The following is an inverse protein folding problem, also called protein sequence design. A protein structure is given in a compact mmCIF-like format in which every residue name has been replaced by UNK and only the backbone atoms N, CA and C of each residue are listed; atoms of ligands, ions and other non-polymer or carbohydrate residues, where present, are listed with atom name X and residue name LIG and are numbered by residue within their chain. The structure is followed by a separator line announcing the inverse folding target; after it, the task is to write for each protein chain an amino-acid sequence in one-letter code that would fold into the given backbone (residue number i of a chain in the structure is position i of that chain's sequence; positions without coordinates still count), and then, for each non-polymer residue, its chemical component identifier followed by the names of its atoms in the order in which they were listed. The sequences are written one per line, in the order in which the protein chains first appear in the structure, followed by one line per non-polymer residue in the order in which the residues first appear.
data_IF_965300300661
#
_entry.id   IF_965300300661
#
_cell.length_a   1.000
_cell.length_b   1.000
_cell.length_c   1.000
_cell.angle_alpha   90.00
_cell.angle_beta   90.00
_cell.angle_gamma   90.00
#
_symmetry.space_group_name_H-M   'P 1'
#
loop_
_entity.id
_entity.type
_entity.pdbx_description
1 polymer ?
#
# COMPACT_ATOMS: atom_id res chain seq x y z
N UNK A 1 41.57 -50.91 -13.55
CA UNK A 1 41.07 -52.07 -12.69
C UNK A 1 41.15 -53.23 -13.60
N UNK A 2 42.37 -54.57 -13.03
CA UNK A 2 43.05 -55.54 -13.69
C UNK A 2 42.05 -56.18 -14.59
N UNK A 3 42.39 -56.46 -15.78
CA UNK A 3 42.60 -57.66 -16.84
C UNK A 3 42.90 -59.06 -15.80
N UNK A 4 42.71 -60.08 -15.58
CA UNK A 4 42.56 -61.32 -15.16
C UNK A 4 41.76 -62.41 -15.38
N UNK A 5 42.25 -63.34 -15.84
CA UNK A 5 41.29 -64.85 -15.91
C UNK A 5 40.56 -65.29 -16.75
N UNK A 6 41.44 -65.19 -18.49
CA UNK A 6 41.55 -66.16 -19.10
C UNK A 6 42.52 -67.21 -19.26
N UNK A 7 42.38 -68.99 -19.48
CA UNK A 7 43.15 -70.00 -19.53
C UNK A 7 42.46 -70.81 -17.84
N UNK A 8 42.52 -72.31 -18.63
CA UNK A 8 42.62 -73.00 -17.75
C UNK A 8 41.46 -74.52 -18.11
N UNK A 9 40.44 -74.75 -18.85
CA UNK A 9 40.03 -76.16 -18.79
C UNK A 9 40.12 -76.78 -20.73
N UNK A 10 41.02 -76.71 -21.11
CA UNK A 10 41.19 -77.48 -22.34
C UNK A 10 41.64 -78.12 -21.55
N UNK A 11 40.90 -79.29 -21.01
CA UNK A 11 41.76 -81.01 -20.62
C UNK A 11 41.31 -81.88 -21.35
N UNK A 12 42.19 -82.25 -22.30
CA UNK A 12 42.73 -83.61 -22.88
C UNK A 12 41.47 -84.47 -23.01
N UNK A 13 40.79 -84.41 -24.17
CA UNK A 13 39.50 -85.71 -24.16
C UNK A 13 40.16 -86.60 -24.57
N UNK A 14 41.78 -87.03 -24.75
CA UNK A 14 42.76 -88.53 -24.82
C UNK A 14 42.38 -88.51 -23.40
N UNK A 15 42.53 -87.78 -22.26
CA UNK A 15 42.61 -88.08 -20.60
C UNK A 15 41.31 -89.28 -20.38
N UNK A 16 40.62 -88.59 -21.17
CA UNK A 16 39.04 -89.22 -20.54
C UNK A 16 38.94 -90.44 -21.22
N UNK A 17 39.61 -90.91 -22.70
CA UNK A 17 39.19 -92.23 -23.30
C UNK A 17 40.31 -93.47 -21.97
N UNK A 18 41.60 -93.17 -22.04
CA UNK A 18 42.46 -94.05 -21.31
C UNK A 18 41.93 -94.16 -19.74
N UNK A 19 41.43 -93.39 -19.13
CA UNK A 19 40.46 -93.26 -17.81
C UNK A 19 39.68 -94.26 -18.12
N UNK A 20 38.65 -94.03 -18.87
CA UNK A 20 37.43 -95.40 -18.86
C UNK A 20 37.68 -96.59 -19.54
N UNK A 21 39.18 -96.49 -20.57
CA UNK A 21 39.91 -97.71 -20.77
C UNK A 21 40.53 -98.69 -19.36
N UNK A 22 41.11 -97.98 -18.38
CA UNK A 22 41.52 -98.23 -17.17
C UNK A 22 40.27 -99.36 -16.21
N UNK A 23 39.29 -98.05 -16.27
CA UNK A 23 38.29 -98.75 -15.26
C UNK A 23 37.40 -99.72 -16.02
N UNK A 24 37.45 -100.08 -17.05
CA UNK A 24 36.90 -101.05 -17.86
C UNK A 24 38.02 -102.14 -17.57
N UNK A 25 39.10 -102.67 -17.59
CA UNK A 25 39.89 -103.50 -17.51
C UNK A 25 40.08 -103.71 -16.05
N UNK A 26 40.22 -102.96 -14.91
CA UNK A 26 39.66 -103.10 -13.68
C UNK A 26 38.16 -103.48 -13.23
N UNK A 27 37.49 -103.67 -13.88
CA UNK A 27 36.10 -104.04 -13.95
C UNK A 27 36.15 -105.33 -14.58
N UNK A 28 37.00 -105.55 -15.85
CA UNK A 28 37.11 -106.93 -15.91
C UNK A 28 37.92 -107.96 -15.30
N UNK A 29 38.95 -107.38 -14.40
CA UNK A 29 39.79 -107.90 -13.48
C UNK A 29 39.21 -108.14 -12.36
N UNK A 30 38.37 -107.23 -11.81
CA UNK A 30 37.55 -107.62 -10.31
C UNK A 30 36.21 -108.83 -10.98
N UNK A 31 36.04 -108.33 -12.44
CA UNK A 31 34.98 -109.58 -12.67
C UNK A 31 35.50 -111.06 -12.28
N UNK A 32 36.61 -111.49 -13.36
CA UNK A 32 37.54 -112.22 -13.41
C UNK A 32 38.19 -112.99 -11.81
N UNK A 33 38.72 -112.19 -11.35
CA UNK A 33 38.60 -112.97 -9.92
C UNK A 33 37.35 -112.80 -9.02
N UNK A 34 36.04 -112.58 -8.85
CA UNK A 34 35.06 -112.95 -8.24
C UNK A 34 34.33 -114.08 -9.19
N UNK A 35 34.74 -114.34 -10.71
CA UNK A 35 34.04 -115.29 -11.37
C UNK A 35 35.22 -116.56 -10.73
N UNK A 36 36.02 -116.81 -10.72
CA UNK A 36 36.95 -117.84 -9.68
C UNK A 36 36.59 -117.85 -8.73
N UNK A 37 36.43 -117.25 -7.67
CA UNK A 37 36.17 -117.33 -6.28
C UNK A 37 34.89 -117.83 -6.03
N UNK A 38 33.70 -117.53 -7.05
CA UNK A 38 32.17 -117.61 -6.48
C UNK A 38 31.78 -118.08 -7.71
N UNK A 39 32.53 -118.75 -8.62
CA UNK A 39 31.97 -119.46 -9.85
C UNK A 39 30.51 -120.21 -10.04
N UNK A 40 30.71 -121.27 -8.97
CA UNK A 40 29.29 -122.09 -8.88
C UNK A 40 28.22 -121.60 -8.61
N UNK A 41 28.27 -120.15 -6.95
CA UNK A 41 27.25 -119.45 -6.68
C UNK A 41 27.09 -118.17 -8.21
N UNK A 42 27.91 -117.84 -8.54
CA UNK A 42 27.84 -117.10 -9.98
C UNK A 42 27.01 -118.34 -10.77
N UNK A 43 26.90 -119.17 -11.00
CA UNK A 43 25.74 -119.71 -11.95
C UNK A 43 24.73 -120.22 -11.40
N UNK A 44 24.28 -119.99 -9.70
CA UNK A 44 23.47 -119.95 -9.05
C UNK A 44 22.81 -118.67 -9.07
N UNK A 45 23.56 -117.62 -9.32
CA UNK A 45 23.17 -116.24 -9.14
C UNK A 45 22.68 -115.36 -11.00
N UNK A 46 23.17 -116.27 -11.99
CA UNK A 46 22.60 -116.38 -13.41
C UNK A 46 21.29 -117.46 -13.74
N UNK A 47 21.44 -118.14 -12.58
CA UNK A 47 19.75 -118.78 -12.84
C UNK A 47 18.81 -117.97 -12.26
N UNK A 48 19.30 -117.66 -10.85
CA UNK A 48 18.33 -116.47 -10.46
C UNK A 48 17.99 -115.70 -11.15
N UNK A 49 18.90 -114.57 -11.90
CA UNK A 49 18.85 -113.95 -13.17
C UNK A 49 17.75 -114.38 -13.83
N UNK A 50 18.35 -115.18 -14.54
CA UNK A 50 17.23 -116.11 -15.76
C UNK A 50 15.53 -116.70 -15.01
N UNK A 51 16.02 -116.47 -13.59
CA UNK A 51 14.12 -116.69 -12.96
C UNK A 51 13.58 -115.57 -12.78
N UNK A 52 14.73 -114.54 -13.34
CA UNK A 52 13.89 -112.80 -13.32
C UNK A 52 13.39 -112.75 -14.12
N UNK A 53 12.28 -112.04 -13.91
CA UNK A 53 11.33 -111.52 -15.15
C UNK A 53 12.18 -110.14 -15.91
N UNK A 54 12.84 -110.27 -16.64
CA UNK A 54 13.95 -109.01 -17.27
C UNK A 54 12.60 -107.96 -17.83
N UNK A 55 11.72 -108.59 -18.08
CA UNK A 55 10.57 -107.86 -19.07
C UNK A 55 9.96 -106.64 -17.71
N UNK A 56 9.55 -107.53 -16.56
CA UNK A 56 9.72 -106.32 -15.34
C UNK A 56 10.46 -105.30 -14.99
N UNK A 57 12.08 -105.73 -15.25
CA UNK A 57 13.13 -105.18 -14.69
C UNK A 57 13.29 -103.95 -15.62
N UNK A 58 13.30 -104.79 -16.75
CA UNK A 58 13.47 -103.25 -17.95
C UNK A 58 12.72 -102.39 -17.51
N UNK A 59 11.34 -102.83 -17.61
CA UNK A 59 10.40 -101.45 -17.43
C UNK A 59 10.29 -100.28 -16.06
N UNK A 60 10.85 -101.22 -14.95
CA UNK A 60 11.04 -100.95 -13.59
C UNK A 60 12.32 -99.37 -14.10
N UNK A 61 13.03 -100.34 -14.41
CA UNK A 61 14.56 -99.31 -14.47
C UNK A 61 14.12 -98.56 -15.72
N UNK A 62 13.60 -98.88 -17.10
CA UNK A 62 13.14 -97.70 -17.72
C UNK A 62 11.96 -96.47 -17.10
N UNK A 63 11.34 -96.94 -16.07
CA UNK A 63 10.42 -96.18 -15.71
C UNK A 63 11.64 -94.96 -14.24
N UNK A 64 11.97 -95.34 -14.15
CA UNK A 64 13.19 -94.83 -12.99
C UNK A 64 13.96 -93.88 -13.26
N UNK A 65 14.48 -94.33 -14.93
CA UNK A 65 15.33 -93.52 -15.72
C UNK A 65 14.43 -92.43 -16.39
N UNK A 66 13.11 -92.61 -16.79
CA UNK A 66 12.01 -91.38 -17.10
C UNK A 66 12.04 -90.52 -15.70
N UNK A 67 11.82 -91.36 -14.82
CA UNK A 67 11.40 -90.39 -13.61
C UNK A 67 12.77 -89.58 -13.51
N UNK A 68 14.06 -89.94 -13.56
CA UNK A 68 15.05 -89.16 -12.91
C UNK A 68 15.46 -88.00 -14.08
N UNK A 69 15.69 -88.73 -15.53
CA UNK A 69 15.26 -87.70 -16.35
C UNK A 69 13.95 -86.10 -15.95
N UNK A 70 13.03 -86.47 -15.45
CA UNK A 70 11.89 -85.65 -15.95
C UNK A 70 12.61 -84.69 -14.27
N UNK A 71 12.78 -85.49 -13.08
CA UNK A 71 13.26 -84.56 -12.01
C UNK A 71 14.49 -83.97 -12.43
N UNK A 72 15.38 -84.08 -13.34
CA UNK A 72 16.96 -83.53 -13.72
C UNK A 72 16.27 -82.09 -14.18
N UNK A 73 15.25 -82.74 -15.54
CA UNK A 73 14.72 -81.47 -16.37
C UNK A 73 13.65 -80.31 -15.71
N UNK A 74 12.96 -80.82 -14.21
CA UNK A 74 12.52 -79.98 -14.05
C UNK A 74 13.43 -78.98 -13.05
N UNK A 75 14.13 -79.68 -12.31
CA UNK A 75 15.12 -78.80 -11.25
C UNK A 75 16.29 -77.42 -12.47
N UNK A 76 16.21 -78.18 -13.64
CA UNK A 76 16.58 -77.15 -14.58
C UNK A 76 15.88 -75.96 -14.99
N UNK A 77 14.77 -76.53 -15.55
CA UNK A 77 13.57 -75.33 -15.64
C UNK A 77 13.44 -74.33 -14.87
N UNK A 78 13.27 -74.79 -13.65
CA UNK A 78 13.30 -73.81 -12.17
C UNK A 78 14.65 -72.85 -11.87
N UNK A 79 15.87 -73.29 -12.40
CA UNK A 79 17.02 -72.80 -12.04
C UNK A 79 17.01 -71.86 -13.34
N UNK A 80 17.04 -72.12 -14.72
CA UNK A 80 16.93 -71.21 -16.05
C UNK A 80 16.11 -69.89 -15.63
N UNK A 81 14.53 -70.48 -14.98
CA UNK A 81 13.56 -69.25 -14.95
C UNK A 81 14.06 -68.55 -13.73
N UNK A 82 14.26 -68.93 -12.62
CA UNK A 82 15.10 -68.13 -11.73
C UNK A 82 16.34 -66.59 -12.20
N UNK A 83 16.97 -67.85 -12.52
CA UNK A 83 18.19 -66.90 -13.52
C UNK A 83 17.70 -65.75 -14.45
N UNK A 84 16.59 -65.54 -15.30
CA UNK A 84 15.88 -65.27 -16.04
C UNK A 84 15.39 -63.86 -15.70
N UNK A 85 14.43 -64.44 -14.18
CA UNK A 85 13.90 -63.23 -13.15
C UNK A 85 14.71 -62.47 -12.73
N UNK A 86 16.34 -62.90 -12.17
CA UNK A 86 17.28 -62.67 -12.21
C UNK A 86 17.94 -61.44 -12.71
N UNK A 87 18.13 -61.73 -13.91
CA UNK A 87 18.54 -61.04 -14.90
C UNK A 87 17.50 -59.65 -15.42
N UNK A 88 16.25 -60.43 -15.52
CA UNK A 88 14.98 -59.24 -15.57
C UNK A 88 15.58 -58.03 -15.07
N UNK A 89 15.32 -58.28 -13.43
CA UNK A 89 15.22 -57.51 -11.97
C UNK A 89 16.72 -56.59 -12.12
N UNK A 90 18.12 -57.07 -12.12
CA UNK A 90 19.33 -56.85 -12.46
C UNK A 90 19.20 -55.62 -14.19
N UNK A 91 18.37 -55.85 -15.21
CA UNK A 91 18.13 -54.83 -15.98
C UNK A 91 17.44 -53.53 -15.92
N UNK A 92 16.28 -53.94 -15.13
CA UNK A 92 15.23 -53.00 -14.56
C UNK A 92 16.08 -51.84 -13.58
N UNK A 93 16.76 -53.09 -12.84
CA UNK A 93 17.16 -51.74 -11.77
C UNK A 93 18.58 -51.03 -12.19
N UNK A 94 19.39 -51.48 -13.35
CA UNK A 94 19.97 -50.48 -14.54
C UNK A 94 18.98 -49.21 -14.89
N UNK A 95 18.24 -49.66 -15.44
CA UNK A 95 17.43 -48.79 -16.41
C UNK A 95 16.82 -47.47 -15.96
N UNK A 96 16.43 -47.92 -14.30
CA UNK A 96 16.04 -46.62 -13.32
C UNK A 96 17.45 -45.95 -13.05
N UNK A 97 18.42 -46.43 -13.02
CA UNK A 97 19.73 -46.08 -12.31
C UNK A 97 20.23 -45.24 -13.42
N UNK A 98 20.24 -45.38 -15.04
CA UNK A 98 20.19 -44.57 -15.62
C UNK A 98 18.98 -43.66 -16.04
N UNK A 99 17.79 -43.53 -15.59
CA UNK A 99 16.88 -42.90 -15.49
C UNK A 99 17.47 -41.94 -14.40
N UNK A 100 17.19 -42.41 -13.12
CA UNK A 100 18.34 -41.47 -12.22
C UNK A 100 19.62 -40.37 -12.61
N UNK A 101 20.22 -40.96 -13.38
CA UNK A 101 21.42 -40.52 -14.01
C UNK A 101 21.24 -39.72 -14.67
N UNK A 102 20.15 -39.62 -15.43
CA UNK A 102 19.38 -38.45 -16.63
C UNK A 102 18.78 -37.39 -15.75
N UNK A 103 18.27 -37.19 -14.60
CA UNK A 103 17.69 -36.14 -13.73
C UNK A 103 18.76 -35.66 -12.77
N UNK A 104 19.57 -35.95 -12.80
CA UNK A 104 21.17 -35.48 -12.17
C UNK A 104 21.96 -34.42 -13.05
N UNK A 105 21.84 -34.93 -14.47
CA UNK A 105 22.05 -34.32 -15.37
C UNK A 105 21.27 -33.07 -16.19
N UNK A 106 20.33 -32.70 -15.54
CA UNK A 106 19.25 -31.82 -15.58
C UNK A 106 20.06 -30.37 -15.67
N UNK A 107 20.15 -29.47 -16.87
CA UNK A 107 20.62 -28.01 -16.62
C UNK A 107 19.70 -27.15 -16.19
N UNK A 108 19.89 -26.06 -15.59
CA UNK A 108 19.11 -25.28 -14.68
C UNK A 108 19.73 -23.49 -14.97
N UNK A 109 20.50 -23.77 -15.93
CA UNK A 109 21.63 -22.54 -16.35
C UNK A 109 20.29 -21.11 -17.12
N UNK A 110 19.65 -21.94 -17.54
CA UNK A 110 18.44 -20.73 -18.48
C UNK A 110 17.09 -20.46 -17.70
N UNK A 111 16.68 -21.36 -16.65
CA UNK A 111 15.80 -21.06 -16.20
C UNK A 111 15.67 -19.88 -15.03
N UNK A 112 14.77 -19.13 -14.69
CA UNK A 112 14.61 -18.47 -13.45
C UNK A 112 14.49 -19.03 -12.28
N UNK A 113 14.55 -18.36 -10.87
CA UNK A 113 14.58 -19.09 -9.76
C UNK A 113 13.25 -19.64 -9.27
N UNK A 114 11.87 -19.59 -9.76
CA UNK A 114 10.72 -20.17 -10.00
C UNK A 114 10.97 -20.93 -11.02
N UNK A 115 11.44 -20.78 -12.11
CA UNK A 115 11.13 -22.16 -12.86
C UNK A 115 11.91 -23.07 -12.43
N UNK A 116 13.21 -22.74 -11.82
CA UNK A 116 14.31 -24.03 -11.12
C UNK A 116 13.44 -24.54 -10.41
N UNK A 117 12.58 -23.93 -9.69
CA UNK A 117 12.02 -24.57 -8.39
C UNK A 117 10.58 -25.49 -8.79
N UNK A 118 9.88 -25.00 -9.91
CA UNK A 118 8.72 -26.05 -10.61
C UNK A 118 9.53 -27.08 -11.40
N UNK A 119 10.51 -27.04 -12.13
CA UNK A 119 11.62 -28.21 -12.48
C UNK A 119 11.61 -29.08 -11.49
N UNK A 120 12.57 -28.69 -10.43
CA UNK A 120 12.81 -29.48 -8.90
C UNK A 120 12.08 -30.00 -8.33
N UNK A 121 10.71 -29.69 -8.62
CA UNK A 121 9.29 -30.53 -8.26
C UNK A 121 9.26 -31.40 -9.15
N UNK A 122 8.71 -31.55 -10.16
CA UNK A 122 8.53 -32.37 -11.09
C UNK A 122 9.93 -33.47 -11.29
N UNK A 123 11.05 -33.03 -10.79
CA UNK A 123 11.93 -33.94 -10.56
C UNK A 123 12.02 -34.77 -9.75
N UNK A 124 11.65 -34.34 -8.18
CA UNK A 124 11.43 -34.82 -7.19
C UNK A 124 10.33 -36.16 -7.43
N UNK A 125 8.98 -35.41 -7.81
CA UNK A 125 8.05 -36.53 -8.15
C UNK A 125 8.33 -38.08 -9.52
N UNK A 126 9.07 -37.30 -10.07
CA UNK A 126 10.60 -38.51 -11.39
C UNK A 126 11.32 -39.12 -10.22
N UNK A 127 11.92 -39.09 -9.08
CA UNK A 127 12.49 -39.93 -8.33
C UNK A 127 12.02 -40.88 -7.36
N UNK A 128 10.39 -39.71 -6.83
CA UNK A 128 9.66 -40.79 -5.96
C UNK A 128 8.77 -42.26 -7.15
N UNK A 129 8.96 -41.78 -8.14
CA UNK A 129 8.41 -43.31 -9.04
C UNK A 129 9.85 -44.23 -8.97
N UNK A 130 10.98 -43.88 -8.94
CA UNK A 130 11.77 -44.87 -8.78
C UNK A 130 12.05 -45.68 -7.73
N UNK A 131 12.16 -47.36 -7.93
CA UNK A 131 11.77 -48.22 -7.08
C UNK A 131 12.81 -48.30 -5.74
N UNK A 132 12.36 -48.32 -4.51
CA UNK A 132 12.70 -47.85 -3.43
C UNK A 132 14.33 -48.42 -3.18
N UNK A 133 14.93 -49.69 -3.74
CA UNK A 133 16.50 -50.56 -3.63
C UNK A 133 16.82 -48.83 -4.18
N UNK A 134 16.76 -48.81 -5.54
CA UNK A 134 17.82 -47.97 -6.43
C UNK A 134 17.52 -46.31 -5.46
N UNK A 135 16.37 -45.82 -5.08
CA UNK A 135 16.59 -44.33 -4.16
C UNK A 135 17.41 -44.75 -2.89
N UNK A 136 17.44 -46.24 -2.19
CA UNK A 136 17.82 -45.87 -0.37
C UNK A 136 19.49 -46.29 -1.54
N UNK A 137 20.11 -46.61 -2.73
CA UNK A 137 21.24 -46.94 -2.74
C UNK A 137 21.63 -45.69 -3.26
N UNK A 138 20.98 -44.89 -3.85
CA UNK A 138 21.39 -43.67 -4.15
C UNK A 138 21.16 -41.95 -3.37
N UNK A 139 20.85 -42.58 -2.15
CA UNK A 139 19.95 -41.56 -1.27
C UNK A 139 21.17 -40.13 -1.12
N UNK A 140 22.56 -40.53 -1.08
CA UNK A 140 23.35 -39.23 -0.59
C UNK A 140 23.69 -38.84 -1.62
N UNK A 141 23.44 -39.20 -3.14
CA UNK A 141 23.83 -38.39 -4.75
C UNK A 141 22.38 -37.56 -4.61
N UNK A 142 21.24 -38.08 -4.64
CA UNK A 142 19.91 -37.64 -4.09
C UNK A 142 20.00 -36.12 -3.57
N UNK A 143 20.06 -36.60 -2.25
CA UNK A 143 20.57 -35.60 -1.44
C UNK A 143 21.18 -34.23 -1.32
N UNK A 144 22.22 -34.73 -2.27
CA UNK A 144 23.61 -33.89 -2.78
C UNK A 144 22.89 -32.83 -4.03
N UNK A 145 22.57 -33.66 -4.88
CA UNK A 145 21.62 -33.06 -6.01
C UNK A 145 20.53 -31.87 -5.37
N UNK A 146 19.85 -32.81 -4.57
CA UNK A 146 18.69 -31.26 -3.96
C UNK A 146 19.25 -30.42 -3.22
N UNK A 147 20.41 -30.37 -2.66
CA UNK A 147 20.91 -29.78 -1.57
C UNK A 147 21.53 -28.61 -3.06
N UNK A 148 22.19 -29.30 -3.71
CA UNK A 148 23.02 -28.62 -5.06
C UNK A 148 21.86 -27.34 -5.68
N UNK A 149 20.95 -27.78 -6.06
CA UNK A 149 19.56 -27.00 -6.77
C UNK A 149 18.98 -26.24 -6.21
N UNK A 150 18.56 -26.61 -4.63
CA UNK A 150 18.01 -25.00 -3.49
C UNK A 150 19.04 -24.10 -3.65
N UNK A 151 20.19 -24.54 -3.43
CA UNK A 151 21.53 -23.32 -3.39
C UNK A 151 21.42 -22.32 -4.57
N UNK A 152 21.56 -23.04 -6.08
CA UNK A 152 20.89 -22.48 -6.80
C UNK A 152 19.62 -21.66 -7.19
N UNK A 153 18.80 -22.06 -6.84
CA UNK A 153 17.35 -21.29 -6.56
C UNK A 153 17.85 -20.03 -5.58
N UNK A 154 18.22 -20.45 -4.27
CA UNK A 154 18.19 -19.36 -3.31
C UNK A 154 19.46 -17.72 -4.14
N UNK A 155 20.73 -18.83 -5.12
CA UNK A 155 21.27 -17.57 -5.84
C UNK A 155 20.34 -16.63 -6.30
N UNK A 156 19.73 -17.45 -7.43
CA UNK A 156 19.02 -16.42 -8.08
C UNK A 156 18.13 -15.81 -7.64
N UNK A 157 17.37 -15.65 -6.73
CA UNK A 157 16.04 -15.34 -5.99
C UNK A 157 16.97 -14.40 -5.76
N UNK A 158 18.05 -14.31 -5.03
CA UNK A 158 18.99 -13.43 -4.11
C UNK A 158 19.51 -11.84 -5.15
N UNK A 159 19.79 -12.90 -6.96
CA UNK A 159 20.52 -11.78 -7.87
C UNK A 159 18.99 -11.25 -8.47
N UNK A 160 18.04 -11.87 -8.70
CA UNK A 160 16.49 -11.43 -9.03
C UNK A 160 16.10 -10.21 -7.89
N UNK A 161 16.33 -10.33 -7.19
CA UNK A 161 15.69 -9.60 -6.06
C UNK A 161 16.68 -7.89 -6.30
N UNK A 162 18.10 -8.26 -6.04
CA UNK A 162 19.33 -6.94 -6.08
C UNK A 162 18.68 -6.30 -7.69
N UNK A 163 18.35 -7.33 -8.63
CA UNK A 163 18.29 -6.28 -10.24
C UNK A 163 16.67 -5.62 -9.89
N UNK A 164 16.18 -6.39 -9.20
CA UNK A 164 14.97 -5.07 -8.69
C UNK A 164 14.94 -3.90 -7.83
N UNK A 165 15.71 -4.17 -7.01
CA UNK A 165 16.23 -3.07 -6.23
C UNK A 165 17.13 -1.96 -6.80
N UNK A 166 17.89 -2.44 -7.34
CA UNK A 166 18.45 -1.27 -8.49
C UNK A 166 17.78 -1.08 -9.48
N UNK A 167 16.91 -1.39 -9.97
CA UNK A 167 15.76 -0.88 -10.95
C UNK A 167 14.83 0.29 -9.97
N UNK A 168 14.25 -0.20 -8.79
CA UNK A 168 13.84 1.09 -8.31
C UNK A 168 14.49 1.55 -8.28
N UNK A 169 16.02 1.98 -7.39
CA UNK A 169 16.28 3.28 -6.85
C UNK A 169 16.53 3.49 -8.38
N UNK A 170 16.87 3.37 -9.70
CA UNK A 170 17.14 4.34 -10.72
C UNK A 170 16.06 4.82 -11.02
N UNK A 171 15.05 4.59 -11.02
CA UNK A 171 13.41 4.71 -11.27
C UNK A 171 13.14 5.75 -10.33
N UNK A 172 13.15 5.79 -9.42
CA UNK A 172 13.28 7.18 -8.12
C UNK A 172 14.38 8.21 -8.35
N UNK A 173 15.37 7.90 -8.67
CA UNK A 173 16.38 8.87 -8.94
C UNK A 173 15.89 9.57 -10.89
N UNK A 174 15.06 8.85 -11.65
CA UNK A 174 14.86 9.44 -12.14
C UNK A 174 13.36 10.54 -12.46
N UNK A 175 13.03 9.84 -11.68
CA UNK A 175 11.26 11.01 -10.97
C UNK A 175 12.16 11.77 -10.04
N UNK A 176 12.75 11.67 -9.41
CA UNK A 176 13.25 12.66 -8.77
C UNK A 176 13.87 13.91 -9.43
N UNK A 177 14.90 13.21 -10.33
CA UNK A 177 15.46 14.73 -11.70
C UNK A 177 14.66 15.50 -12.77
N UNK A 178 13.45 14.86 -12.51
CA UNK A 178 12.23 15.41 -13.40
C UNK A 178 11.46 15.60 -12.51
N UNK A 179 11.35 15.88 -11.27
CA UNK A 179 10.92 16.72 -10.26
C UNK A 179 11.52 18.05 -9.77
N UNK A 180 12.71 18.12 -9.81
CA UNK A 180 13.67 18.92 -9.78
C UNK A 180 14.05 19.94 -11.21
N UNK A 181 13.85 19.13 -12.02
CA UNK A 181 13.92 19.77 -13.42
C UNK A 181 12.74 20.68 -13.38
N UNK A 182 11.13 20.09 -13.67
CA UNK A 182 9.71 20.88 -13.48
C UNK A 182 9.92 22.02 -12.21
N UNK A 183 10.39 21.81 -11.06
CA UNK A 183 10.29 22.63 -9.73
C UNK A 183 11.00 23.81 -10.27
N UNK A 184 12.05 23.66 -10.85
CA UNK A 184 13.36 24.81 -11.40
C UNK A 184 12.53 25.61 -12.82
N UNK A 185 11.74 25.05 -13.40
CA UNK A 185 10.99 25.38 -14.96
C UNK A 185 9.63 26.68 -14.22
N UNK A 186 9.37 25.39 -12.92
CA UNK A 186 7.90 26.72 -12.23
C UNK A 186 8.77 27.76 -11.59
N UNK A 187 9.91 28.07 -10.92
CA UNK A 187 10.20 28.90 -10.12
C UNK A 187 10.61 30.08 -11.10
N UNK A 188 11.43 29.69 -12.26
CA UNK A 188 12.06 30.84 -13.36
C UNK A 188 10.67 31.49 -13.67
N UNK A 189 9.56 30.26 -14.17
CA UNK A 189 8.11 31.56 -14.67
C UNK A 189 7.76 32.17 -13.37
N UNK A 190 7.55 31.37 -11.95
CA UNK A 190 7.34 32.22 -10.50
C UNK A 190 7.87 33.64 -10.81
N UNK A 191 8.98 34.06 -11.07
CA UNK A 191 9.87 35.27 -10.98
C UNK A 191 9.70 35.66 -12.62
N UNK A 192 9.73 35.43 -13.57
CA UNK A 192 8.91 35.81 -14.51
C UNK A 192 7.48 36.99 -14.10
N UNK A 193 6.54 35.98 -14.10
CA UNK A 193 5.25 36.05 -13.53
C UNK A 193 5.27 37.67 -12.60
N UNK A 194 6.14 37.50 -11.63
CA UNK A 194 6.65 38.50 -10.45
C UNK A 194 7.15 39.74 -10.90
N UNK A 195 7.93 39.57 -11.80
CA UNK A 195 8.43 40.73 -12.79
C UNK A 195 7.86 42.01 -13.40
N UNK A 196 6.87 41.13 -14.54
CA UNK A 196 5.69 41.76 -15.09
C UNK A 196 4.28 41.90 -14.37
N UNK A 197 4.21 41.67 -12.57
CA UNK A 197 3.35 41.97 -11.85
C UNK A 197 1.64 40.66 -12.28
N UNK A 198 1.83 40.03 -12.91
CA UNK A 198 1.14 39.27 -14.14
C UNK A 198 0.53 37.66 -13.53
N UNK A 199 -0.30 37.37 -13.30
CA UNK A 199 -0.64 35.63 -12.94
C UNK A 199 -0.10 35.47 -14.97
N UNK A 200 -1.19 36.34 -15.37
CA UNK A 200 -1.18 35.52 -17.44
C UNK A 200 0.08 35.45 -17.64
N UNK A 201 1.48 36.26 -17.82
CA UNK A 201 2.38 36.20 -18.35
C UNK A 201 3.19 35.55 -18.44
N UNK A 202 3.64 34.97 -19.93
CA UNK A 202 4.77 34.15 -20.08
C UNK A 202 5.46 34.84 -21.35
N UNK A 203 6.72 33.83 -21.07
CA UNK A 203 7.68 34.66 -21.97
C UNK A 203 7.67 34.19 -23.17
N UNK A 204 7.64 35.52 -23.88
CA UNK A 204 7.43 35.21 -25.53
C UNK A 204 8.46 33.83 -25.95
N UNK A 205 9.53 33.72 -25.83
CA UNK A 205 10.80 32.76 -26.19
C UNK A 205 11.05 31.40 -25.79
N UNK A 206 9.89 31.35 -24.63
CA UNK A 206 10.30 29.96 -24.22
C UNK A 206 9.07 28.94 -23.99
N UNK A 207 9.05 28.11 -24.44
CA UNK A 207 7.68 27.32 -24.06
C UNK A 207 7.71 26.46 -22.39
N UNK A 208 6.47 26.49 -21.64
CA UNK A 208 6.41 25.58 -20.76
C UNK A 208 5.16 24.80 -20.95
N UNK A 209 5.47 23.81 -20.55
CA UNK A 209 4.36 22.74 -20.08
C UNK A 209 3.17 22.79 -19.61
N UNK A 210 2.10 22.62 -20.16
CA UNK A 210 0.82 22.89 -19.18
C UNK A 210 0.58 22.70 -17.38
N UNK A 211 1.33 21.80 -16.99
CA UNK A 211 1.80 21.71 -15.18
C UNK A 211 2.50 22.39 -14.95
N UNK A 212 3.28 23.06 -15.59
CA UNK A 212 4.50 23.96 -15.09
C UNK A 212 3.67 25.30 -15.26
N UNK A 213 3.00 25.83 -16.35
CA UNK A 213 1.99 27.33 -16.06
C UNK A 213 1.34 26.80 -14.78
N UNK A 214 0.40 26.08 -15.02
CA UNK A 214 -0.73 26.07 -13.70
C UNK A 214 -0.03 26.04 -12.00
N UNK A 215 0.91 25.40 -11.74
CA UNK A 215 1.24 25.47 -10.65
C UNK A 215 2.39 26.65 -10.17
N UNK A 216 2.80 27.04 -11.65
CA UNK A 216 3.61 29.07 -11.32
C UNK A 216 2.43 29.83 -11.54
N UNK A 217 1.02 29.32 -11.92
CA UNK A 217 0.14 30.73 -11.58
C UNK A 217 -0.24 30.40 -10.23
N UNK A 218 -0.61 29.04 -9.58
CA UNK A 218 -0.91 28.65 -8.32
C UNK A 218 -0.09 29.97 -7.49
N UNK A 219 1.30 29.46 -7.62
CA UNK A 219 2.43 29.99 -6.79
C UNK A 219 2.07 31.79 -6.97
N UNK A 220 1.76 32.36 -8.63
CA UNK A 220 1.68 33.42 -8.34
C UNK A 220 0.66 34.02 -7.69
N UNK A 221 -0.44 33.29 -7.13
CA UNK A 221 -1.86 33.99 -6.98
C UNK A 221 -1.72 33.99 -5.52
N UNK A 222 -0.96 32.88 -4.81
CA UNK A 222 -0.69 32.98 -3.35
C UNK A 222 0.27 34.05 -3.08
N UNK A 223 1.59 34.24 -3.61
CA UNK A 223 2.07 35.48 -3.80
C UNK A 223 1.63 36.56 -3.71
N UNK A 224 0.61 36.89 -4.39
CA UNK A 224 -0.17 38.13 -4.82
C UNK A 224 -0.96 38.10 -3.52
N UNK A 225 -1.44 37.34 -2.81
CA UNK A 225 -2.29 37.16 -1.95
C UNK A 225 -1.76 37.48 -0.46
N UNK A 226 -0.18 36.84 -0.46
CA UNK A 226 0.49 37.62 0.43
C UNK A 226 0.42 38.81 0.70
N UNK A 227 1.05 39.56 -0.21
CA UNK A 227 1.27 40.68 -0.82
C UNK A 227 0.37 41.56 -0.25
N UNK A 228 -0.84 41.54 -0.88
CA UNK A 228 -1.96 42.00 -0.09
C UNK A 228 -2.59 41.96 1.20
N UNK A 229 -2.32 40.75 1.84
CA UNK A 229 -2.37 40.71 3.25
C UNK A 229 -1.28 41.64 4.06
N UNK A 230 -0.17 41.46 3.56
CA UNK A 230 1.11 42.64 4.03
C UNK A 230 0.90 43.99 4.07
N UNK A 231 0.38 44.12 2.78
CA UNK A 231 0.00 45.59 2.56
C UNK A 231 -1.70 45.70 3.43
N UNK A 232 -2.46 45.30 3.81
CA UNK A 232 -3.66 45.42 4.83
C UNK A 232 -3.52 45.39 5.89
N UNK A 233 -2.28 45.01 6.80
CA UNK A 233 -1.57 44.49 8.17
C UNK A 233 -1.04 45.85 7.88
N UNK A 234 0.06 46.49 7.09
CA UNK A 234 0.79 47.10 7.12
C UNK A 234 -0.29 48.97 7.41
N UNK A 235 -1.32 48.97 6.63
CA UNK A 235 -2.25 50.33 7.11
C UNK A 235 -3.08 50.00 8.27
N UNK A 236 -3.20 48.54 8.61
CA UNK A 236 -3.57 48.64 10.66
C UNK A 236 -3.19 48.92 10.70
N UNK A 237 -1.55 48.31 10.79
CA UNK A 237 -0.59 49.08 11.86
C UNK A 237 -0.35 50.58 11.97
N UNK A 238 -0.17 51.29 10.53
CA UNK A 238 -0.34 52.76 10.69
C UNK A 238 -1.35 53.77 11.11
N UNK A 239 -2.88 52.63 11.23
CA UNK A 239 -4.10 53.23 11.81
C UNK A 239 -3.60 53.14 13.32
N UNK A 240 -3.05 51.89 13.69
CA UNK A 240 -3.45 51.44 15.31
C UNK A 240 -2.08 52.66 15.84
N UNK A 241 -0.97 52.97 15.44
CA UNK A 241 -0.31 54.02 16.02
C UNK A 241 -0.43 55.35 15.57
N UNK A 242 -1.63 56.05 14.84
CA UNK A 242 -2.33 56.75 14.81
C UNK A 242 -3.14 57.51 15.63
N UNK A 243 -3.35 55.84 16.51
CA UNK A 243 -4.83 56.29 17.79
C UNK A 243 -3.79 55.80 19.02
N UNK A 244 -2.70 55.06 18.85
CA UNK A 244 -2.28 54.78 20.38
C UNK A 244 -0.88 55.59 20.39
N UNK A 245 -0.03 55.27 21.38
CA UNK A 245 0.92 55.89 22.00
C UNK A 245 2.27 54.54 20.99
N UNK A 246 3.05 55.62 20.48
CA UNK A 246 4.48 55.14 19.10
C UNK A 246 4.96 53.55 20.26
N UNK A 247 4.90 53.96 21.54
CA UNK A 247 5.70 53.01 22.22
C UNK A 247 4.80 51.58 22.72
N UNK A 248 3.79 51.59 22.37
CA UNK A 248 2.83 50.53 22.58
C UNK A 248 2.46 49.59 21.53
N UNK A 249 2.51 48.30 21.96
CA UNK A 249 2.90 47.06 21.75
C UNK A 249 1.47 46.51 21.27
N UNK A 250 0.73 46.33 20.10
CA UNK A 250 -0.83 45.49 20.01
C UNK A 250 0.30 43.93 20.35
N UNK A 251 -0.91 43.18 20.54
CA UNK A 251 -0.45 41.58 20.90
C UNK A 251 -0.81 41.04 19.44
N UNK A 252 0.26 40.33 18.68
CA UNK A 252 -0.16 39.93 17.52
C UNK A 252 -0.02 38.03 17.15
N UNK A 253 -0.53 37.76 16.58
CA UNK A 253 -0.70 36.11 16.49
C UNK A 253 0.61 35.64 15.75
N UNK A 254 1.12 36.43 14.48
CA UNK A 254 1.79 35.75 14.07
C UNK A 254 3.24 36.89 13.84
N UNK A 255 4.65 36.07 14.03
CA UNK A 255 5.99 36.86 13.99
C UNK A 255 5.81 37.89 12.97
N UNK A 256 5.55 37.79 11.84
CA UNK A 256 5.30 38.18 10.44
C UNK A 256 5.20 39.40 10.45
N UNK A 257 3.75 39.67 11.21
CA UNK A 257 2.89 40.88 12.00
C UNK A 257 3.61 41.65 12.58
N UNK A 258 4.70 41.15 13.63
CA UNK A 258 4.73 42.21 14.44
C UNK A 258 6.75 43.03 13.48
N UNK A 259 6.64 42.12 12.52
CA UNK A 259 8.52 43.01 11.93
C UNK A 259 7.79 44.06 11.43
N UNK A 260 6.16 43.97 10.62
CA UNK A 260 5.70 45.17 10.24
C UNK A 260 5.13 46.30 10.94
N UNK A 261 5.00 45.72 12.32
CA UNK A 261 4.36 46.90 13.19
C UNK A 261 5.64 47.45 13.68
N UNK A 262 6.50 46.91 13.82
CA UNK A 262 8.10 47.28 14.38
C UNK A 262 8.56 48.40 13.06
N UNK A 263 8.70 47.55 11.70
CA UNK A 263 9.18 48.79 10.47
C UNK A 263 8.17 49.94 10.52
N UNK A 264 7.01 50.05 10.88
CA UNK A 264 5.92 50.97 10.99
C UNK A 264 6.61 52.06 12.26
N UNK A 265 6.54 51.16 13.24
CA UNK A 265 7.27 52.06 14.27
C UNK A 265 8.80 52.89 14.18
N UNK A 266 9.43 52.28 13.15
CA UNK A 266 10.74 52.77 13.01
C UNK A 266 10.65 54.25 11.92
N UNK A 267 9.55 53.72 11.23
CA UNK A 267 9.29 54.49 10.38
C UNK A 267 9.13 55.98 10.50
N UNK A 268 7.93 55.83 11.49
CA UNK A 268 7.27 56.91 12.21
C UNK A 268 8.36 57.66 13.02
N UNK A 269 9.18 57.13 14.24
CA UNK A 269 10.36 57.62 14.75
C UNK A 269 11.28 58.26 14.01
N UNK A 270 11.70 57.55 12.81
CA UNK A 270 12.30 58.25 12.15
C UNK A 270 12.05 59.40 11.19
N UNK A 271 10.55 60.21 10.97
CA UNK A 271 10.09 60.79 10.23
C UNK A 271 9.90 60.72 9.08
N UNK A 272 9.90 59.26 7.88
CA UNK A 272 9.88 58.63 6.80
C UNK A 272 8.32 58.32 6.83
N UNK A 273 7.78 58.20 7.72
CA UNK A 273 5.68 58.41 7.82
C UNK A 273 5.25 59.45 8.89
N UNK A 274 4.56 60.13 7.90
CA UNK A 274 3.79 61.39 8.93
C UNK A 274 2.74 61.14 9.92
N UNK A 275 2.33 60.34 10.74
CA UNK A 275 1.00 59.97 11.41
C UNK A 275 0.09 61.43 11.99
N UNK A 276 -0.19 61.83 10.81
CA UNK A 276 -1.31 63.02 11.46
C UNK A 276 -2.27 62.38 12.17
N UNK A 277 -2.33 62.99 13.61
CA UNK A 277 -2.67 62.32 14.65
C UNK A 277 -4.30 62.82 14.46
N UNK A 278 -4.83 61.94 15.05
CA UNK A 278 -6.51 61.67 15.57
C UNK A 278 -8.16 61.86 14.83
N UNK A 279 -8.34 60.68 14.82
CA UNK A 279 -9.95 60.65 14.21
C UNK A 279 -10.81 62.15 15.33
N UNK A 280 -11.11 62.63 15.01
CA UNK A 280 -12.07 63.99 15.97
C UNK A 280 -13.03 63.04 16.60
N UNK A 281 -13.13 62.95 17.85
CA UNK A 281 -14.36 61.94 18.21
C UNK A 281 -15.70 62.66 17.81
N UNK A 282 -15.76 64.09 17.63
CA UNK A 282 -16.55 64.91 17.09
C UNK A 282 -15.84 65.67 15.39
N UNK A 283 -16.25 65.52 14.45
CA UNK A 283 -16.29 66.59 13.73
C UNK A 283 -17.59 67.67 13.13
N UNK A 284 -17.29 68.92 13.17
CA UNK A 284 -18.12 70.04 13.24
C UNK A 284 -18.87 69.72 14.23
N UNK A 285 -19.16 69.01 15.93
CA UNK A 285 -19.76 68.84 16.69
C UNK A 285 -20.91 67.78 16.56
N UNK A 286 -20.88 67.23 15.48
CA UNK A 286 -21.88 65.56 15.01
C UNK A 286 -20.93 64.60 15.35
N UNK A 287 -21.74 63.75 15.66
CA UNK A 287 -21.33 62.10 16.07
C UNK A 287 -22.40 61.15 15.30
N UNK A 288 -21.09 59.87 14.60
CA UNK A 288 -22.31 58.85 14.17
C UNK A 288 -22.88 57.77 15.45
N UNK A 289 -23.83 57.69 15.57
CA UNK A 289 -24.79 57.32 16.88
C UNK A 289 -24.35 55.53 17.07
N UNK A 290 -24.59 54.78 15.85
CA UNK A 290 -24.41 53.40 15.71
C UNK A 290 -22.84 52.93 15.49
N UNK A 291 -22.29 52.20 15.78
CA UNK A 291 -21.26 51.26 15.39
C UNK A 291 -20.96 50.56 14.16
N UNK A 292 -22.48 50.56 13.03
CA UNK A 292 -22.26 49.89 11.77
C UNK A 292 -23.62 51.15 10.79
N UNK A 293 -23.18 51.18 9.66
CA UNK A 293 -23.77 51.34 8.58
C UNK A 293 -23.17 50.59 7.41
N UNK A 294 -24.60 50.62 6.05
CA UNK A 294 -24.52 50.52 5.10
C UNK A 294 -23.98 52.16 4.51
N UNK A 295 -22.47 52.08 3.41
CA UNK A 295 -22.32 53.24 2.61
C UNK A 295 -23.64 53.83 2.33
N UNK A 296 -24.61 53.07 1.44
CA UNK A 296 -25.19 53.89 0.84
C UNK A 296 -25.94 54.86 1.43
N UNK A 297 -26.49 54.14 2.50
CA UNK A 297 -27.57 54.85 3.55
C UNK A 297 -26.51 56.04 4.09
N UNK A 298 -25.27 56.61 3.84
CA UNK A 298 -24.72 57.66 4.29
C UNK A 298 -24.26 58.23 3.17
N UNK A 299 -24.72 59.91 3.68
CA UNK A 299 -24.09 60.86 2.57
C UNK A 299 -22.83 60.89 2.49
N UNK A 300 -21.98 61.78 1.87
CA UNK A 300 -20.60 62.48 1.76
C UNK A 300 -19.80 62.93 3.07
N UNK A 301 -20.89 63.98 3.49
CA UNK A 301 -20.42 64.27 5.05
C UNK A 301 -20.83 63.20 6.17
N UNK A 302 -21.81 62.30 6.24
CA UNK A 302 -21.35 61.35 7.54
C UNK A 302 -20.35 60.15 6.95
N UNK A 303 -20.26 60.28 5.84
CA UNK A 303 -18.83 59.12 5.57
C UNK A 303 -17.31 60.22 5.72
N UNK A 304 -17.27 61.39 5.90
CA UNK A 304 -16.45 62.13 6.05
C UNK A 304 -16.22 61.85 7.66
N UNK A 305 -17.33 62.12 8.64
CA UNK A 305 -17.45 62.28 9.84
C UNK A 305 -17.00 60.21 10.70
N UNK A 306 -17.58 59.47 9.84
CA UNK A 306 -17.34 58.11 10.20
C UNK A 306 -15.82 58.03 9.95
N UNK A 307 -14.97 58.11 8.80
CA UNK A 307 -13.69 58.20 9.13
C UNK A 307 -12.55 59.00 9.23
N UNK A 308 -13.33 60.30 10.09
CA UNK A 308 -13.14 60.93 11.37
C UNK A 308 -12.93 60.28 12.37
N UNK A 309 -14.10 59.51 12.39
CA UNK A 309 -14.51 58.62 13.88
C UNK A 309 -13.76 57.47 14.16
N UNK A 310 -13.18 57.05 13.22
CA UNK A 310 -12.31 55.61 13.01
C UNK A 310 -12.93 54.22 12.23
N UNK A 311 -14.26 54.49 12.11
CA UNK A 311 -14.69 54.32 11.14
C UNK A 311 -13.88 53.00 10.05
N UNK A 312 -13.87 51.80 9.82
CA UNK A 312 -13.33 51.08 8.31
C UNK A 312 -14.42 50.85 7.50
N UNK A 313 -14.17 51.40 6.59
CA UNK A 313 -14.56 50.94 5.28
C UNK A 313 -14.61 49.74 4.78
N UNK A 314 -15.80 48.83 4.72
CA UNK A 314 -15.34 47.36 4.12
C UNK A 314 -16.41 46.99 3.04
N UNK A 315 -16.20 46.31 1.90
CA UNK A 315 -17.12 45.91 0.90
C UNK A 315 -17.25 44.58 1.72
N UNK A 316 -18.52 44.60 1.32
CA UNK A 316 -19.64 43.28 1.58
C UNK A 316 -20.97 42.54 0.41
N UNK A 317 -21.35 41.74 1.00
CA UNK A 317 -22.15 41.57 0.62
C UNK A 317 -24.06 41.51 1.63
N UNK A 318 -25.23 41.88 1.04
CA UNK A 318 -26.10 41.76 2.04
C UNK A 318 -26.10 40.56 2.22
N UNK A 319 -27.61 39.73 3.25
CA UNK A 319 -27.74 38.81 3.57
C UNK A 319 -28.15 37.79 2.30
N UNK A 320 -28.86 38.24 1.33
CA UNK A 320 -28.91 37.75 0.51
C UNK A 320 -28.55 37.10 -1.05
N UNK A 321 -26.72 37.32 -0.58
CA UNK A 321 -25.65 37.55 -1.67
C UNK A 321 -25.47 38.78 -2.32
N UNK A 322 -26.38 40.08 -2.50
CA UNK A 322 -26.04 41.25 -3.11
C UNK A 322 -25.23 41.15 -2.55
N UNK A 323 -24.08 42.41 -3.79
CA UNK A 323 -23.31 43.07 -3.02
C UNK A 323 -24.13 44.57 -2.62
N UNK A 324 -23.29 44.79 -1.77
CA UNK A 324 -24.03 46.11 -0.64
C UNK A 324 -23.64 47.31 -1.80
N UNK A 325 -24.00 48.34 -1.91
CA UNK A 325 -23.92 49.22 -3.13
C UNK A 325 -22.89 50.07 -1.94
N UNK A 326 -21.82 50.16 -2.54
CA UNK A 326 -20.43 51.21 -1.78
C UNK A 326 -19.78 50.28 -0.59
N UNK A 327 -20.89 49.09 0.22
CA UNK A 327 -19.57 48.63 0.97
C UNK A 327 -20.88 48.83 2.15
N UNK A 328 -19.59 48.57 4.09
CA UNK A 328 -20.26 49.15 4.94
C UNK A 328 -19.02 50.16 5.68
N UNK A 329 -19.60 50.72 6.34
CA UNK A 329 -18.78 51.42 7.40
C UNK A 329 -19.19 50.57 9.17
N UNK A 330 -17.61 50.33 9.76
CA UNK A 330 -17.89 49.25 10.88
C UNK A 330 -16.84 50.00 12.00
N UNK A 331 -17.06 50.32 13.21
CA UNK A 331 -16.42 50.33 14.32
C UNK A 331 -16.38 49.12 15.27
N UNK A 332 -15.46 48.46 14.95
CA UNK A 332 -15.06 47.33 16.09
C UNK A 332 -13.82 47.69 17.04
N UNK A 333 -14.49 47.62 18.05
CA UNK A 333 -13.19 46.80 19.57
C UNK A 333 -12.66 45.77 19.84
N UNK A 334 -12.95 45.18 18.62
CA UNK A 334 -13.17 43.89 19.35
C UNK A 334 -12.25 42.77 18.19
N UNK A 335 -11.50 41.84 18.38
CA UNK A 335 -10.46 40.59 17.59
C UNK A 335 -11.28 40.43 16.06
N UNK A 336 -12.29 40.78 16.41
CA UNK A 336 -13.38 39.64 15.49
C UNK A 336 -13.13 40.10 13.91
N UNK A 337 -13.32 39.07 13.12
CA UNK A 337 -13.16 39.21 11.20
C UNK A 337 -14.17 40.42 10.88
N UNK A 338 -13.64 41.32 9.93
CA UNK A 338 -14.72 42.54 9.62
C UNK A 338 -15.69 41.70 9.25
N UNK A 339 -15.73 40.52 8.56
CA UNK A 339 -16.84 39.97 7.97
C UNK A 339 -17.75 39.06 8.99
N UNK A 340 -17.70 38.62 9.90
CA UNK A 340 -18.07 38.30 10.83
C UNK A 340 -19.03 39.57 11.75
N UNK A 341 -18.27 40.47 12.04
CA UNK A 341 -18.96 42.16 12.43
C UNK A 341 -19.89 42.06 11.70
N UNK A 342 -20.29 42.15 10.32
CA UNK A 342 -21.24 43.17 9.70
C UNK A 342 -22.13 42.04 9.27
N UNK A 343 -21.83 40.85 9.41
CA UNK A 343 -22.83 39.74 9.31
C UNK A 343 -23.77 39.75 10.60
N UNK A 344 -23.33 39.93 11.33
CA UNK A 344 -24.14 39.80 12.68
C UNK A 344 -24.84 41.05 13.05
N UNK A 345 -24.93 42.17 12.95
CA UNK A 345 -24.72 43.26 12.71
C UNK A 345 -26.39 43.16 11.39
N UNK A 346 -25.72 42.69 10.35
CA UNK A 346 -27.22 42.08 9.60
C UNK A 346 -27.86 41.24 9.67
N UNK A 347 -27.57 40.57 10.56
CA UNK A 347 -29.20 39.38 10.80
C UNK A 347 -29.59 40.25 12.56
N UNK A 348 -28.72 41.01 12.81
CA UNK A 348 -29.71 42.03 14.44
C UNK A 348 -30.69 43.28 13.50
N UNK A 349 -30.30 43.43 12.15
CA UNK A 349 -31.97 44.51 11.43
C UNK A 349 -32.62 43.56 10.83
N UNK A 350 -32.62 42.28 10.62
CA UNK A 350 -34.03 41.47 10.73
C UNK A 350 -34.93 41.28 11.29
N UNK A 351 -35.00 41.78 12.82
CA UNK A 351 -36.29 41.85 13.56
C UNK A 351 -35.62 42.29 14.90
N UNK A 352 -36.73 43.74 15.46
CA UNK A 352 -36.21 44.29 16.63
C UNK A 352 -36.15 43.24 17.72
N UNK A 353 -36.26 42.03 17.82
CA UNK A 353 -36.24 41.33 18.93
C UNK A 353 -35.10 40.40 18.92
N UNK A 354 -34.07 40.90 18.08
CA UNK A 354 -32.57 40.37 17.74
C UNK A 354 -31.78 41.15 18.59
N UNK A 355 -30.99 40.27 19.52
CA UNK A 355 -29.87 40.98 19.87
C UNK A 355 -28.79 40.35 19.85
N UNK A 356 -27.78 41.43 19.48
CA UNK A 356 -26.16 41.40 19.32
C UNK A 356 -25.62 40.71 20.53
N UNK A 357 -24.45 40.12 20.54
CA UNK A 357 -23.61 39.26 21.73
C UNK A 357 -24.20 38.58 22.33
N UNK A 358 -25.64 38.03 22.48
CA UNK A 358 -26.51 37.69 23.58
C UNK A 358 -25.86 36.23 24.83
N UNK A 359 -25.78 37.25 26.17
CA UNK A 359 -25.15 36.23 26.97
C UNK A 359 -25.93 35.36 28.01
N UNK A 360 -25.18 34.16 28.25
CA UNK A 360 -26.35 33.67 29.27
C UNK A 360 -24.95 32.38 29.57
N UNK A 361 -24.14 33.22 31.17
CA UNK A 361 -23.66 32.64 31.97
C UNK A 361 -22.27 33.57 31.43
N UNK A 362 -20.96 32.50 31.08
CA UNK A 362 -19.93 33.11 30.72
C UNK A 362 -20.04 32.90 29.25
N UNK A 363 -20.79 32.53 28.53
CA UNK A 363 -20.75 32.04 27.07
C UNK A 363 -21.88 32.79 26.58
N UNK A 364 -21.33 33.50 25.05
CA UNK A 364 -22.71 34.24 24.60
C UNK A 364 -22.62 33.65 23.16
N UNK A 365 -23.99 33.76 22.43
CA UNK A 365 -23.93 33.70 21.25
C UNK A 365 -24.17 34.85 20.12
N UNK A 366 -23.54 34.55 18.95
CA UNK A 366 -23.04 35.60 17.90
C UNK A 366 -24.43 36.90 17.84
N UNK A 367 -25.85 36.38 17.46
CA UNK A 367 -26.77 36.82 17.91
C UNK A 367 -27.91 36.30 18.19
N UNK A 368 -28.89 36.61 18.85
CA UNK A 368 -30.14 35.56 19.52
C UNK A 368 -31.36 36.28 19.13
N UNK A 369 -32.66 35.66 18.59
CA UNK A 369 -33.65 35.78 18.46
C UNK A 369 -34.70 35.96 19.57
N UNK A 370 -35.42 36.78 19.99
CA UNK A 370 -35.97 35.98 21.45
C UNK A 370 -37.56 36.52 21.45
N UNK A 371 -38.45 35.62 20.96
CA UNK A 371 -39.85 36.29 20.66
C UNK A 371 -40.67 35.23 21.66
N UNK A 372 -41.22 35.59 22.89
CA UNK A 372 -41.89 35.26 24.30
C UNK A 372 -41.17 34.63 24.57
N UNK A 373 -41.63 33.11 24.55
CA UNK A 373 -40.53 31.86 25.62
C UNK A 373 -39.40 31.39 24.37
N UNK A 374 -39.89 31.61 23.16
CA UNK A 374 -38.61 31.29 22.30
C UNK A 374 -37.82 31.92 21.85
N UNK A 375 -36.73 30.96 22.11
CA UNK A 375 -34.81 31.49 21.88
C UNK A 375 -34.18 30.68 20.73
N UNK A 376 -33.87 31.84 19.81
CA UNK A 376 -33.07 31.26 18.75
C UNK A 376 -31.97 31.84 18.45
N UNK A 377 -31.09 31.01 18.17
CA UNK A 377 -29.62 31.07 18.46
C UNK A 377 -29.08 31.17 17.02
N UNK A 378 -28.02 32.34 16.74
CA UNK A 378 -27.34 32.55 15.21
C UNK A 378 -26.04 32.76 15.80
N UNK A 379 -25.21 31.95 15.62
CA UNK A 379 -23.76 31.51 15.32
C UNK A 379 -23.31 31.65 14.37
N UNK A 380 -22.20 32.74 13.71
CA UNK A 380 -21.66 32.97 12.51
C UNK A 380 -20.51 32.58 12.47
N UNK A 381 -20.37 31.62 11.42
CA UNK A 381 -18.61 30.87 11.14
C UNK A 381 -17.59 31.66 9.90
N UNK A 382 -17.49 32.38 10.48
CA UNK A 382 -16.48 33.10 9.31
C UNK A 382 -15.08 32.08 8.90
N UNK A 383 -14.60 31.50 9.63
CA UNK A 383 -13.48 30.45 9.46
C UNK A 383 -13.59 29.18 9.97
N UNK A 384 -12.62 28.41 10.07
CA UNK A 384 -11.80 27.07 10.77
C UNK A 384 -11.53 26.95 12.18
N UNK A 385 -12.82 27.25 13.24
CA UNK A 385 -12.92 26.83 14.53
C UNK A 385 -12.19 24.81 14.86
N UNK A 386 -11.52 25.17 15.65
CA UNK A 386 -11.31 23.18 16.40
C UNK A 386 -12.38 22.83 16.78
N UNK A 387 -12.55 20.94 16.79
CA UNK A 387 -13.49 20.49 16.62
C UNK A 387 -13.96 20.50 18.08
N UNK A 388 -13.15 20.36 18.89
CA UNK A 388 -13.49 20.64 20.18
C UNK A 388 -14.30 21.63 20.77
N UNK A 389 -14.11 23.21 20.50
CA UNK A 389 -14.29 24.19 20.70
C UNK A 389 -15.67 24.66 20.13
N UNK A 390 -16.20 23.81 18.94
CA UNK A 390 -17.42 23.95 18.23
C UNK A 390 -18.52 22.68 18.83
N UNK A 391 -17.83 21.16 19.60
CA UNK A 391 -18.75 20.59 20.54
C UNK A 391 -18.73 21.38 21.62
N UNK A 392 -18.14 21.75 22.61
CA UNK A 392 -18.46 22.37 23.54
C UNK A 392 -19.58 23.54 23.12
N UNK A 393 -19.17 24.14 22.21
CA UNK A 393 -20.44 25.21 21.93
C UNK A 393 -21.69 24.62 21.53
N UNK A 394 -21.70 23.35 20.75
CA UNK A 394 -22.60 22.63 20.51
C UNK A 394 -23.64 22.27 22.10
N UNK A 395 -23.20 21.49 22.54
CA UNK A 395 -23.67 21.10 24.02
C UNK A 395 -24.39 22.61 24.54
N UNK A 396 -23.25 23.55 24.96
CA UNK A 396 -24.04 25.07 25.52
C UNK A 396 -25.41 25.41 24.58
N UNK A 397 -24.85 25.33 23.08
CA UNK A 397 -26.54 25.83 22.39
C UNK A 397 -28.02 24.90 22.67
N UNK A 398 -27.23 23.93 22.70
CA UNK A 398 -28.64 22.50 22.97
C UNK A 398 -29.19 22.90 24.44
N UNK A 399 -28.50 23.83 25.40
CA UNK A 399 -28.83 23.30 26.35
C UNK A 399 -29.66 24.93 26.69
N UNK A 400 -29.40 25.97 26.29
CA UNK A 400 -29.83 27.14 26.59
C UNK A 400 -30.76 27.94 25.35
N UNK A 401 -30.75 27.25 24.05
CA UNK A 401 -31.89 27.66 22.98
C UNK A 401 -33.17 26.67 22.40
N UNK A 402 -34.10 27.55 22.40
CA UNK A 402 -34.76 25.91 21.35
C UNK A 402 -34.56 25.77 20.12
N UNK A 403 -34.16 26.74 19.24
CA UNK A 403 -33.83 26.03 17.94
C UNK A 403 -32.31 27.16 17.72
N UNK A 404 -31.12 26.59 17.30
CA UNK A 404 -29.92 27.50 16.72
C UNK A 404 -29.38 27.05 15.81
N UNK A 405 -28.38 27.64 15.06
CA UNK A 405 -27.97 28.20 13.58
C UNK A 405 -26.69 28.24 13.27
N UNK A 406 -26.15 27.39 12.69
CA UNK A 406 -24.81 28.02 12.16
C UNK A 406 -25.23 28.52 10.97
N UNK A 407 -24.09 29.74 10.88
CA UNK A 407 -24.39 30.94 9.88
C UNK A 407 -23.20 30.74 8.95
N UNK A 408 -22.40 29.97 7.90
CA UNK A 408 -21.73 29.41 7.40
C UNK A 408 -21.57 30.30 5.66
N UNK A 409 -20.17 30.33 5.03
CA UNK A 409 -20.21 30.02 3.77
C UNK A 409 -20.56 28.99 3.41
N UNK A 410 -20.75 28.54 2.01
CA UNK A 410 -21.11 27.70 0.97
C UNK A 410 -19.98 26.37 0.92
N UNK A 411 -18.92 27.21 1.35
CA UNK A 411 -16.97 26.05 1.10
C UNK A 411 -17.35 25.64 2.79
N UNK A 412 -18.00 26.26 3.58
CA UNK A 412 -17.47 25.43 5.20
C UNK A 412 -19.11 24.99 5.52
N UNK A 413 -20.07 24.70 4.83
CA UNK A 413 -21.28 23.95 5.12
C UNK A 413 -20.92 22.20 5.42
N UNK A 414 -20.32 21.59 4.19
CA UNK A 414 -19.59 20.00 4.64
C UNK A 414 -19.15 19.93 5.98
N UNK A 415 -18.56 20.90 6.37
CA UNK A 415 -17.88 20.75 7.90
C UNK A 415 -19.00 20.62 9.20
N UNK A 416 -19.70 22.26 8.99
CA UNK A 416 -20.21 22.77 10.18
C UNK A 416 -21.57 21.50 10.04
N UNK A 417 -22.27 20.97 8.68
CA UNK A 417 -23.38 20.22 8.61
C UNK A 417 -23.07 19.19 9.98
N UNK A 418 -22.20 18.23 10.68
CA UNK A 418 -21.79 17.47 11.06
C UNK A 418 -22.20 17.15 12.19
N UNK A 419 -22.36 18.69 12.80
CA UNK A 419 -22.69 19.32 14.00
C UNK A 419 -23.63 19.15 14.27
N UNK A 420 -25.16 19.51 13.50
CA UNK A 420 -26.38 19.76 13.70
C UNK A 420 -26.97 18.25 13.32
N UNK A 421 -28.37 18.26 13.89
CA UNK A 421 -29.13 17.20 14.25
C UNK A 421 -29.99 17.34 12.98
N UNK A 422 -30.77 18.76 12.51
CA UNK A 422 -31.65 19.70 11.43
C UNK A 422 -32.70 19.04 11.95
N UNK A 423 -32.65 19.56 12.96
CA UNK A 423 -34.44 19.53 14.16
C UNK A 423 -34.04 20.49 14.93
N UNK A 424 -33.48 20.27 16.16
CA UNK A 424 -33.27 21.91 16.69
C UNK A 424 -32.18 22.39 16.52
N UNK A 425 -31.16 22.15 15.87
CA UNK A 425 -29.87 23.08 14.78
C UNK A 425 -30.30 22.64 13.63
N UNK A 426 -29.66 23.92 13.16
CA UNK A 426 -29.11 23.72 11.32
C UNK A 426 -28.15 24.42 11.18
N UNK A 427 -27.83 24.33 10.23
CA UNK A 427 -26.46 24.77 9.14
C UNK A 427 -26.86 25.37 7.74
N UNK A 428 -26.42 26.76 8.02
CA UNK A 428 -27.05 27.43 6.72
C UNK A 428 -26.28 28.50 6.26
N UNK A 429 -26.46 28.63 4.61
CA UNK A 429 -25.99 30.24 4.17
C UNK A 429 -26.88 31.26 5.01
N UNK A 430 -26.15 32.45 4.60
CA UNK A 430 -26.35 33.62 5.33
C UNK A 430 -27.78 34.13 4.37
N UNK A 431 -27.84 33.73 3.05
CA UNK A 431 -29.30 33.74 2.60
C UNK A 431 -30.45 33.08 3.14
N UNK A 432 -30.25 31.83 3.25
CA UNK A 432 -31.21 31.06 3.87
C UNK A 432 -31.65 31.15 5.23
N UNK A 433 -30.14 31.00 5.85
CA UNK A 433 -30.16 31.47 7.60
C UNK A 433 -31.03 32.91 7.55
N UNK A 434 -31.43 34.36 7.32
CA UNK A 434 -32.30 35.05 6.54
C UNK A 434 -33.72 34.34 6.49
N UNK A 435 -33.87 34.12 5.47
CA UNK A 435 -35.35 33.46 5.04
C UNK A 435 -35.61 32.74 6.29
N UNK A 436 -35.01 31.92 6.48
CA UNK A 436 -35.44 30.79 7.87
C UNK A 436 -35.68 31.92 9.13
N UNK A 437 -35.24 32.61 9.41
CA UNK A 437 -35.21 34.21 10.64
C UNK A 437 -36.60 34.45 10.67
N UNK A 438 -36.67 35.07 8.98
CA UNK A 438 -38.29 35.65 8.46
C UNK A 438 -39.25 35.40 8.78
N UNK A 439 -39.33 33.62 8.88
CA UNK A 439 -40.26 33.18 8.52
C UNK A 439 -41.42 32.98 10.33
N UNK A 440 -40.26 33.28 11.35
CA UNK A 440 -40.74 34.01 12.12
C UNK A 440 -41.76 35.43 12.61
N UNK A 441 -41.62 35.81 11.67
CA UNK A 441 -41.76 37.21 11.60
C UNK A 441 -43.27 37.14 10.88
N UNK A 442 -43.65 36.31 9.96
CA UNK A 442 -45.14 36.04 9.33
C UNK A 442 -45.78 36.05 10.61
N UNK A 443 -47.08 36.36 10.94
CA UNK A 443 -48.13 36.37 12.01
C UNK A 443 -49.15 35.05 11.86
N UNK A 444 -48.70 33.81 12.09
CA UNK A 444 -49.39 32.68 11.95
C UNK A 444 -50.78 32.95 12.27
N UNK A 445 -51.66 33.16 11.72
CA UNK A 445 -52.66 32.53 11.43
C UNK A 445 -53.00 31.02 11.71
N UNK A 446 -52.36 30.54 12.88
CA UNK A 446 -52.86 29.18 12.89
C UNK A 446 -52.94 28.82 14.57
N UNK A 447 -54.25 28.59 14.77
CA UNK A 447 -54.53 28.50 16.02
C UNK A 447 -55.70 27.48 15.89
#
# INVERSE_FOLDING_TARGET
MKILKGFGIMADEENLMTKYAFIVIIIGFIGLILYNKYGYKIFAFLDFLKSINWGKVSIIGSIILIIGTLVVFTIYTIVKSDRKEKRKKQEYVKEQEKELGKIFRTDFSYKTAYGTEVLLKELKESIDKIDSIVTFANKDKINKFYKKVNNLIKRKQEEEEYKREQKELEKERQEELERERHNKLVNELLEFKKKNNSIEAIPLNKKYSKDVISYAKIKMQNYLRKKHEQKEKREEAINYYKECDIDSKPYLDEAWEEEIYTQIREEVKSGKLNLKQKPKIEYEGKKLENIFYRAKNLNEEERRIAVAQGFVHVKGNELDGKICGGGFYIKKENRESKKHFYLKHLFAELHDNMKVEYQIGDKRVDVALLILDLKIGVEIETGANRDEQILEKVKWLNKHFDEWIFVCQRQLLPRYERFVDNKKSRCLTPKKAKEFILSYDSPCTHR
#
